data_IF_335600105179
#
_entry.id   IF_335600105179
#
_cell.length_a   1.000
_cell.length_b   1.000
_cell.length_c   1.000
_cell.angle_alpha   90.00
_cell.angle_beta   90.00
_cell.angle_gamma   90.00
#
_symmetry.space_group_name_H-M   'P 1'
#
loop_
_entity.id
_entity.type
_entity.pdbx_description
1 polymer ?
#
# COMPACT_ATOMS: atom_id res chain seq x y z
N UNK A 1 87.90 37.47 9.87
CA UNK A 1 86.75 36.54 10.42
C UNK A 1 85.86 36.11 9.70
N UNK A 2 85.55 35.26 9.01
CA UNK A 2 84.10 34.75 8.01
C UNK A 2 83.52 34.30 8.72
N UNK A 3 82.38 34.40 8.70
CA UNK A 3 81.08 33.94 9.34
C UNK A 3 80.79 32.53 9.00
N UNK A 4 80.51 31.31 9.85
CA UNK A 4 80.02 30.17 9.28
C UNK A 4 78.79 29.99 8.92
N UNK A 5 78.57 29.81 8.14
CA UNK A 5 76.85 29.67 7.23
C UNK A 5 76.38 28.58 8.07
N UNK A 6 75.83 28.09 9.08
CA UNK A 6 74.92 26.87 9.11
C UNK A 6 73.94 26.29 8.33
N UNK A 7 74.30 25.31 7.30
CA UNK A 7 73.23 24.46 6.85
C UNK A 7 72.35 24.20 7.76
N UNK A 8 70.65 24.41 7.20
CA UNK A 8 69.77 23.22 8.13
C UNK A 8 69.61 22.28 7.35
N UNK A 9 69.11 21.36 8.73
CA UNK A 9 68.99 19.73 8.61
C UNK A 9 68.50 19.75 7.52
N UNK A 10 68.16 18.39 6.93
CA UNK A 10 66.97 17.65 6.65
C UNK A 10 65.78 17.06 7.82
N UNK A 11 65.14 16.91 7.26
CA UNK A 11 63.59 16.29 7.79
C UNK A 11 64.00 14.95 8.27
N UNK A 12 64.19 14.05 9.45
CA UNK A 12 64.39 12.71 9.72
C UNK A 12 62.56 12.15 9.50
N UNK A 13 62.75 10.77 8.73
CA UNK A 13 61.73 10.15 8.18
C UNK A 13 61.54 8.97 9.48
N UNK A 14 60.80 9.23 10.21
CA UNK A 14 59.95 7.87 10.84
C UNK A 14 59.53 6.82 9.98
N UNK A 15 59.70 5.47 10.23
CA UNK A 15 59.17 4.43 10.18
C UNK A 15 57.71 4.47 10.61
N UNK A 16 56.64 4.51 9.89
CA UNK A 16 55.43 4.04 10.33
C UNK A 16 55.20 3.27 10.67
N UNK A 17 54.87 2.43 11.78
CA UNK A 17 54.67 1.73 12.25
C UNK A 17 53.23 0.64 12.11
N UNK A 18 53.01 -0.73 11.29
CA UNK A 18 52.17 -1.05 10.81
C UNK A 18 50.30 -1.18 12.54
N UNK A 19 49.78 -0.43 12.35
CA UNK A 19 48.29 -0.91 12.66
C UNK A 19 47.49 -1.76 11.71
N UNK A 20 47.42 -3.02 12.21
CA UNK A 20 46.27 -3.77 12.14
C UNK A 20 45.42 -3.57 13.04
N UNK A 21 44.48 -3.27 12.38
CA UNK A 21 42.70 -3.48 12.80
C UNK A 21 41.46 -3.40 11.71
N UNK A 22 40.86 -4.85 11.93
CA UNK A 22 40.19 -5.11 13.03
C UNK A 22 38.92 -4.74 12.54
N UNK A 23 37.91 -5.78 12.56
CA UNK A 23 36.81 -5.86 11.80
C UNK A 23 36.12 -5.27 11.08
N UNK A 24 35.71 -5.64 9.71
CA UNK A 24 34.79 -5.49 8.75
C UNK A 24 33.60 -5.56 9.14
N UNK A 25 33.01 -4.48 10.02
CA UNK A 25 31.70 -5.04 10.81
C UNK A 25 30.65 -4.69 9.17
N UNK A 26 30.03 -5.68 9.31
CA UNK A 26 28.81 -6.47 8.08
C UNK A 26 27.98 -5.01 8.47
N UNK A 27 27.71 -3.98 7.93
CA UNK A 27 26.32 -3.02 8.28
C UNK A 27 25.30 -4.26 7.97
N UNK A 28 24.52 -4.02 9.10
CA UNK A 28 23.20 -4.39 9.34
C UNK A 28 22.37 -2.90 8.52
N UNK A 29 22.28 -3.07 6.94
CA UNK A 29 21.49 -2.41 6.56
C UNK A 29 20.12 -2.25 7.69
N UNK A 30 19.77 -1.65 8.45
CA UNK A 30 18.98 -1.56 9.46
C UNK A 30 17.66 -1.01 8.53
N UNK A 31 16.98 -1.90 8.10
CA UNK A 31 16.13 -1.51 7.12
C UNK A 31 15.20 -0.74 7.81
N UNK A 32 14.77 1.19 6.74
CA UNK A 32 14.42 1.75 8.06
C UNK A 32 12.62 1.46 8.47
N UNK A 33 12.60 1.85 9.90
CA UNK A 33 11.65 1.14 10.95
C UNK A 33 10.70 1.40 10.23
N UNK A 34 9.95 2.55 9.50
CA UNK A 34 8.67 2.88 8.56
C UNK A 34 8.57 1.62 7.45
N UNK A 35 8.85 1.16 6.91
CA UNK A 35 8.94 0.17 5.77
C UNK A 35 8.75 -1.33 6.21
N UNK A 36 9.36 -1.52 7.75
CA UNK A 36 9.11 -2.82 8.29
C UNK A 36 7.86 -2.69 8.87
N UNK A 37 7.44 -1.43 9.39
CA UNK A 37 5.82 -1.86 9.58
C UNK A 37 5.05 -1.22 8.42
N UNK A 38 5.36 -1.34 7.58
CA UNK A 38 4.52 -1.53 6.46
C UNK A 38 3.92 -2.73 5.55
N UNK A 39 5.79 -3.48 5.69
CA UNK A 39 5.68 -4.60 5.32
C UNK A 39 5.13 -5.94 6.28
N UNK A 40 5.38 -5.94 7.49
CA UNK A 40 4.13 -6.39 8.02
C UNK A 40 2.86 -5.88 7.64
N UNK A 41 2.64 -5.30 7.90
CA UNK A 41 0.86 -4.83 7.68
C UNK A 41 0.38 -5.51 6.19
N UNK A 42 0.94 -5.36 5.15
CA UNK A 42 1.35 -5.88 3.61
C UNK A 42 0.87 -7.65 4.07
N UNK A 43 1.85 -8.46 4.19
CA UNK A 43 2.27 -9.63 4.56
C UNK A 43 0.92 -10.16 5.63
N UNK A 44 0.71 -9.33 6.53
CA UNK A 44 -0.62 -9.78 7.41
C UNK A 44 -2.01 -9.99 6.66
N UNK A 45 -2.27 -8.28 6.10
CA UNK A 45 -3.95 -8.12 5.15
C UNK A 45 -3.44 -9.50 3.88
N UNK A 46 -2.32 -10.21 2.96
CA UNK A 46 -2.16 -10.47 2.27
C UNK A 46 -2.49 -11.87 2.79
N UNK A 47 -1.84 -12.54 4.21
CA UNK A 47 -2.34 -13.74 4.64
C UNK A 47 -3.61 -13.91 4.80
N UNK A 48 -4.60 -13.09 5.63
CA UNK A 48 -5.76 -12.86 6.30
C UNK A 48 -6.96 -12.63 4.62
N UNK A 49 -6.16 -12.69 3.49
CA UNK A 49 -7.02 -12.54 2.30
C UNK A 49 -7.21 -13.60 1.09
N UNK A 50 -5.77 -14.33 1.45
CA UNK A 50 -5.48 -15.47 1.10
C UNK A 50 -6.39 -16.60 1.66
N UNK A 51 -6.32 -16.66 3.28
CA UNK A 51 -6.73 -17.44 4.24
C UNK A 51 -8.70 -17.22 3.51
N UNK A 52 -9.25 -16.18 3.55
CA UNK A 52 -10.34 -16.30 2.82
C UNK A 52 -10.89 -16.50 1.66
N UNK A 53 -9.92 -16.58 0.60
CA UNK A 53 -9.95 -17.32 -0.64
C UNK A 53 -10.24 -18.45 -0.53
N UNK A 54 -8.99 -18.94 0.77
CA UNK A 54 -9.00 -20.49 0.43
C UNK A 54 -10.68 -21.18 0.87
N UNK A 55 -10.93 -20.43 2.21
CA UNK A 55 -12.29 -20.53 2.51
C UNK A 55 -13.16 -20.15 1.56
N UNK A 56 -13.57 -19.76 0.68
CA UNK A 56 -14.53 -19.02 -0.78
C UNK A 56 -14.33 -20.47 -1.58
N UNK A 57 -13.34 -20.45 -2.00
CA UNK A 57 -12.90 -21.86 -2.74
C UNK A 57 -13.32 -23.18 -2.73
N UNK A 58 -13.47 -23.33 -1.15
CA UNK A 58 -13.53 -24.51 -0.51
C UNK A 58 -15.16 -24.42 -0.23
N UNK A 59 -15.64 -23.89 0.11
CA UNK A 59 -17.18 -23.38 0.65
C UNK A 59 -18.01 -23.34 -1.11
N UNK A 60 -17.61 -22.38 -1.99
CA UNK A 60 -17.80 -22.75 -3.22
C UNK A 60 -18.11 -24.67 -4.02
N UNK A 61 -17.54 -24.99 -3.43
CA UNK A 61 -17.46 -27.20 -4.05
C UNK A 61 -18.70 -27.44 -3.25
N UNK A 62 -19.23 -27.17 -2.00
CA UNK A 62 -20.58 -27.86 -1.20
C UNK A 62 -21.65 -27.39 -1.34
N UNK A 63 -23.04 -27.73 -1.33
CA UNK A 63 -24.12 -27.85 -1.52
C UNK A 63 -24.77 -26.21 -1.17
N UNK A 64 -25.69 -25.83 -1.63
CA UNK A 64 -26.20 -24.38 -1.25
C UNK A 64 -25.37 -22.97 -1.50
N UNK A 65 -24.26 -23.80 -2.57
CA UNK A 65 -24.00 -22.30 -3.08
C UNK A 65 -24.93 -22.03 -4.19
N UNK A 66 -25.50 -20.26 -4.31
CA UNK A 66 -25.97 -19.48 -5.49
C UNK A 66 -25.30 -18.11 -5.51
N UNK A 67 -24.67 -18.38 -6.70
CA UNK A 67 -23.78 -16.88 -7.16
C UNK A 67 -24.48 -15.54 -6.76
N UNK A 68 -23.77 -14.94 -6.51
CA UNK A 68 -24.75 -13.27 -6.45
C UNK A 68 -25.00 -12.46 -7.75
N UNK A 69 -25.80 -12.13 -8.32
CA UNK A 69 -25.63 -11.15 -9.42
C UNK A 69 -25.05 -10.13 -8.79
N UNK A 70 -24.21 -10.15 -9.91
CA UNK A 70 -23.35 -9.01 -10.26
C UNK A 70 -23.79 -7.64 -10.18
N UNK A 71 -23.73 -6.47 -9.41
CA UNK A 71 -24.42 -5.26 -9.72
C UNK A 71 -23.34 -4.38 -10.83
N UNK A 72 -23.98 -4.23 -11.45
CA UNK A 72 -23.64 -3.22 -12.89
C UNK A 72 -22.70 -1.89 -12.04
N UNK A 73 -22.83 -1.53 -10.93
CA UNK A 73 -22.10 -0.58 -9.48
C UNK A 73 -20.76 -1.05 -9.41
N UNK A 74 -20.53 -2.07 -9.51
CA UNK A 74 -19.10 -2.84 -9.14
C UNK A 74 -18.04 -2.62 -10.24
N UNK A 75 -18.48 -2.33 -11.48
CA UNK A 75 -17.80 -1.85 -12.65
C UNK A 75 -17.28 0.06 -12.16
N UNK A 76 -18.60 0.63 -12.12
CA UNK A 76 -18.47 1.95 -11.82
C UNK A 76 -17.27 2.15 -9.91
N UNK A 77 -17.34 1.43 -9.50
CA UNK A 77 -16.61 1.51 -8.40
C UNK A 77 -14.92 0.99 -8.16
N UNK A 78 -14.76 -0.28 -9.42
CA UNK A 78 -13.66 -0.56 -9.74
C UNK A 78 -13.31 1.31 -10.60
N UNK A 79 -13.70 1.20 -11.65
CA UNK A 79 -13.01 2.56 -12.51
C UNK A 79 -12.94 3.57 -11.02
N UNK A 80 -14.01 4.25 -10.15
CA UNK A 80 -13.41 5.18 -9.05
C UNK A 80 -11.95 4.39 -8.18
N UNK A 81 -11.62 3.23 -8.07
CA UNK A 81 -10.33 2.93 -7.69
C UNK A 81 -9.14 3.14 -8.41
N UNK A 82 -9.17 2.27 -9.62
CA UNK A 82 -8.38 3.09 -10.71
C UNK A 82 -8.04 4.40 -11.07
N UNK A 83 -9.54 5.32 -10.77
CA UNK A 83 -8.85 6.59 -11.04
C UNK A 83 -7.84 7.25 -10.21
N UNK A 84 -8.75 6.69 -9.01
CA UNK A 84 -8.07 6.74 -7.84
C UNK A 84 -6.77 6.55 -7.24
N UNK A 85 -6.05 5.36 -7.99
CA UNK A 85 -4.64 5.02 -7.83
C UNK A 85 -4.09 5.93 -8.85
N UNK A 86 -4.71 6.18 -9.94
CA UNK A 86 -3.50 6.66 -11.17
C UNK A 86 -3.28 8.46 -10.46
N UNK A 87 -4.07 8.67 -10.31
CA UNK A 87 -4.54 10.41 -9.20
C UNK A 87 -3.67 10.50 -8.37
N UNK A 88 -3.04 9.36 -7.62
CA UNK A 88 -1.92 9.17 -6.54
C UNK A 88 -0.60 8.91 -7.11
N UNK A 89 -0.33 8.16 -8.20
CA UNK A 89 0.89 8.08 -8.52
C UNK A 89 1.19 9.19 -9.54
N UNK A 90 0.30 9.41 -10.04
CA UNK A 90 0.58 11.05 -10.45
C UNK A 90 1.11 12.12 -9.58
N UNK A 91 0.66 12.19 -8.29
CA UNK A 91 0.88 13.02 -7.36
C UNK A 91 1.89 13.09 -6.42
N UNK A 92 2.58 11.46 -6.80
CA UNK A 92 3.48 11.13 -6.64
C UNK A 92 5.17 11.17 -7.67
N UNK A 93 4.54 11.51 -8.60
CA UNK A 93 5.46 12.09 -9.68
C UNK A 93 5.68 12.81 -9.79
N UNK A 94 5.05 14.24 -9.55
CA UNK A 94 4.87 15.61 -9.16
C UNK A 94 6.10 16.66 -8.62
N UNK A 95 7.01 17.46 -8.84
CA UNK A 95 8.47 17.72 -8.38
C UNK A 95 7.91 18.82 -7.22
N UNK A 96 6.59 19.26 -7.37
CA UNK A 96 6.73 20.33 -6.71
C UNK A 96 5.24 19.88 -5.52
N UNK A 97 4.62 19.87 -4.37
CA UNK A 97 3.62 19.90 -3.65
C UNK A 97 2.61 20.58 -4.08
N UNK A 98 2.70 22.03 -4.42
CA UNK A 98 1.83 22.74 -5.19
C UNK A 98 0.86 22.28 -6.44
N UNK A 99 1.37 21.28 -6.76
CA UNK A 99 1.05 20.32 -8.26
C UNK A 99 1.12 19.11 -8.36
N UNK A 100 1.49 18.49 -6.85
CA UNK A 100 0.90 17.52 -6.35
C UNK A 100 -0.66 17.17 -5.56
N UNK A 101 -0.51 18.28 -4.88
CA UNK A 101 -1.42 18.10 -3.64
C UNK A 101 -3.32 18.18 -4.30
N UNK A 102 -3.46 18.63 -5.83
CA UNK A 102 -4.89 18.70 -6.27
C UNK A 102 -5.28 17.04 -6.61
N UNK A 103 -3.93 16.54 -7.03
CA UNK A 103 -3.98 14.86 -7.55
C UNK A 103 -3.94 13.78 -6.24
N UNK A 104 -3.56 14.42 -5.46
CA UNK A 104 -3.37 13.53 -4.27
C UNK A 104 -5.44 14.00 -3.30
N UNK A 105 -6.05 15.09 -3.60
CA UNK A 105 -6.76 15.17 -2.91
C UNK A 105 -7.99 14.59 -4.06
N UNK A 106 -8.10 14.52 -5.27
CA UNK A 106 -8.62 13.43 -5.84
C UNK A 106 -8.67 12.39 -6.28
N UNK A 107 -7.21 11.62 -6.02
CA UNK A 107 -7.17 10.32 -5.27
C UNK A 107 -8.06 10.22 -4.00
N UNK A 108 -7.73 10.70 -3.22
CA UNK A 108 -8.68 10.72 -1.74
C UNK A 108 -10.36 10.72 -1.96
N UNK A 109 -10.59 11.76 -3.16
CA UNK A 109 -12.01 11.90 -3.04
C UNK A 109 -12.69 10.71 -3.87
N UNK A 110 -11.90 10.12 -5.03
CA UNK A 110 -12.33 8.87 -5.48
C UNK A 110 -12.58 7.61 -4.75
N UNK A 111 -11.43 7.58 -3.80
CA UNK A 111 -10.92 6.58 -2.95
C UNK A 111 -12.58 6.13 -1.90
N UNK A 112 -13.28 7.59 -1.11
CA UNK A 112 -14.55 8.20 -0.70
C UNK A 112 -15.39 7.40 -1.49
N UNK A 113 -15.33 8.30 -2.63
CA UNK A 113 -16.35 7.59 -3.72
C UNK A 113 -16.56 6.01 -3.86
N UNK A 114 -15.22 5.36 -3.99
CA UNK A 114 -15.52 3.73 -3.62
C UNK A 114 -16.03 3.60 -2.84
N UNK A 115 -15.97 4.02 -1.67
CA UNK A 115 -16.31 3.57 -0.18
C UNK A 115 -17.95 3.81 -0.14
N UNK A 116 -18.66 5.00 -0.02
CA UNK A 116 -19.73 4.78 -0.98
C UNK A 116 -21.00 4.02 -2.07
N UNK A 117 -19.37 4.14 -3.20
CA UNK A 117 -20.62 3.23 -3.83
C UNK A 117 -20.77 1.55 -3.63
N UNK A 118 -19.34 1.22 -2.88
CA UNK A 118 -19.56 0.13 -1.72
C UNK A 118 -21.03 -0.52 -1.05
N UNK A 119 -20.97 1.04 -0.37
CA UNK A 119 -22.25 0.99 0.63
C UNK A 119 -23.53 0.72 0.08
N UNK A 120 -23.66 1.26 -1.70
CA UNK A 120 -24.55 1.33 -2.05
C UNK A 120 -24.63 0.32 -2.61
N UNK A 121 -23.87 -0.85 -3.68
CA UNK A 121 -23.50 -2.14 -3.78
C UNK A 121 -24.37 -2.91 -2.55
N UNK A 122 -24.09 -2.96 -1.50
CA UNK A 122 -24.70 -3.05 -0.57
C UNK A 122 -26.15 -3.09 -0.21
N UNK A 123 -26.51 -1.82 -0.23
CA UNK A 123 -27.98 -2.19 0.11
C UNK A 123 -28.74 -2.47 -0.98
N UNK A 124 -28.22 -2.35 -2.40
CA UNK A 124 -29.00 -2.65 -3.55
C UNK A 124 -29.09 -4.55 -3.73
N UNK A 125 -27.87 -5.39 -2.96
CA UNK A 125 -28.28 -6.20 -2.82
C UNK A 125 -29.48 -6.87 -1.67
N UNK A 126 -28.89 -6.28 -0.32
CA UNK A 126 -29.75 -6.40 0.22
C UNK A 126 -31.35 -5.59 0.13
N UNK A 127 -31.92 -5.28 -0.91
CA UNK A 127 -33.14 -4.83 -1.53
C UNK A 127 -33.77 -5.87 -2.51
N UNK A 128 -32.59 -6.64 -2.29
CA UNK A 128 -32.57 -7.24 -3.67
C UNK A 128 -33.03 -9.05 -3.01
N UNK A 129 -33.08 -9.11 -1.99
CA UNK A 129 -33.03 -10.18 -0.96
C UNK A 129 -31.89 -11.00 -0.59
N UNK A 130 -30.69 -10.36 -0.46
CA UNK A 130 -29.12 -11.17 -0.60
C UNK A 130 -28.54 -10.72 0.86
N UNK A 131 -29.25 -11.13 1.71
CA UNK A 131 -28.72 -10.56 2.96
C UNK A 131 -27.50 -11.63 3.56
N UNK A 132 -26.82 -11.19 4.23
CA UNK A 132 -25.22 -11.22 4.75
C UNK A 132 -25.48 -13.31 4.95
N UNK A 133 -26.28 -13.42 5.63
CA UNK A 133 -26.71 -14.55 6.36
C UNK A 133 -27.44 -14.99 5.79
N UNK A 134 -28.30 -14.76 4.71
CA UNK A 134 -28.97 -15.84 3.03
C UNK A 134 -28.51 -16.63 2.46
N UNK A 135 -26.78 -16.51 2.22
CA UNK A 135 -26.84 -17.39 1.68
C UNK A 135 -25.20 -17.54 1.70
N UNK A 136 -24.40 -18.59 1.94
CA UNK A 136 -22.72 -18.47 1.92
C UNK A 136 -22.18 -17.30 1.22
N UNK A 137 -22.44 -17.82 -0.04
CA UNK A 137 -21.87 -16.58 -0.85
C UNK A 137 -21.84 -15.38 -1.08
N UNK A 138 -23.56 -14.89 -0.36
CA UNK A 138 -23.48 -13.29 -0.02
C UNK A 138 -22.61 -12.87 1.43
N UNK A 139 -22.42 -13.67 2.12
CA UNK A 139 -21.99 -13.99 3.48
C UNK A 139 -20.45 -13.43 3.31
N UNK A 140 -19.69 -14.22 2.57
CA UNK A 140 -18.34 -14.02 1.96
C UNK A 140 -17.94 -12.85 1.34
N UNK A 141 -19.45 -12.78 0.17
CA UNK A 141 -19.02 -11.21 -0.50
C UNK A 141 -18.65 -10.11 0.55
N UNK A 142 -19.99 -9.76 1.38
CA UNK A 142 -20.24 -8.80 2.23
C UNK A 142 -18.93 -8.70 3.01
N UNK A 143 -18.40 -9.75 3.86
CA UNK A 143 -17.09 -10.19 4.59
C UNK A 143 -15.50 -9.82 4.13
N UNK A 144 -15.46 -10.28 2.72
CA UNK A 144 -14.58 -9.64 1.78
C UNK A 144 -14.52 -8.44 1.48
N UNK A 145 -15.48 -7.47 0.94
CA UNK A 145 -15.64 -6.37 0.14
C UNK A 145 -15.49 -5.56 1.62
N UNK A 146 -16.20 -6.08 2.64
CA UNK A 146 -15.95 -4.73 4.09
C UNK A 146 -14.45 -4.72 4.70
N UNK A 147 -13.65 -6.19 4.37
CA UNK A 147 -12.40 -5.84 4.57
C UNK A 147 -11.99 -5.04 3.80
N UNK A 148 -11.98 -5.52 2.77
CA UNK A 148 -11.05 -4.20 1.59
C UNK A 148 -11.44 -2.83 2.07
N UNK A 149 -12.69 -2.74 2.16
CA UNK A 149 -13.44 -1.21 2.46
C UNK A 149 -13.17 -0.57 3.47
N UNK A 150 -12.64 -1.06 4.51
CA UNK A 150 -12.18 -0.74 5.98
C UNK A 150 -10.31 -0.57 5.53
N UNK A 151 -9.55 -1.48 4.82
CA UNK A 151 -8.22 -1.15 4.04
C UNK A 151 -8.10 0.18 4.01
N UNK A 152 -9.04 0.69 2.56
CA UNK A 152 -9.22 1.13 1.99
C UNK A 152 -9.42 2.91 2.87
N UNK A 153 -10.69 2.89 3.46
CA UNK A 153 -10.82 3.58 4.55
C UNK A 153 -9.30 3.82 5.17
N UNK A 154 -8.60 3.02 6.10
CA UNK A 154 -7.35 3.12 6.45
C UNK A 154 -6.10 3.68 5.45
N UNK A 155 -6.20 3.49 4.48
CA UNK A 155 -5.31 4.48 3.27
C UNK A 155 -5.69 5.39 2.90
N UNK A 156 -7.16 6.02 3.13
CA UNK A 156 -7.84 7.52 3.16
C UNK A 156 -7.31 7.93 4.13
N UNK A 157 -7.49 7.60 5.35
CA UNK A 157 -6.96 8.12 6.76
C UNK A 157 -5.50 8.51 6.78
N UNK A 158 -4.69 7.53 6.19
CA UNK A 158 -3.11 7.87 5.97
C UNK A 158 -2.78 8.70 4.96
N UNK A 159 -3.72 8.72 3.96
CA UNK A 159 -3.18 10.29 2.66
C UNK A 159 -3.35 11.67 3.60
N UNK A 160 -4.60 10.90 4.59
CA UNK A 160 -4.21 13.01 5.99
C UNK A 160 -3.18 13.20 6.19
N UNK A 161 -1.96 12.48 6.77
CA UNK A 161 -0.61 12.10 6.74
C UNK A 161 0.24 13.66 5.36
N UNK A 162 0.72 12.78 4.36
CA UNK A 162 1.42 13.14 3.38
C UNK A 162 0.28 14.77 3.05
N UNK A 163 -1.07 14.96 3.31
CA UNK A 163 -1.54 16.09 3.01
C UNK A 163 -1.74 17.69 4.11
N UNK A 164 -1.44 16.59 5.15
CA UNK A 164 -0.67 17.18 6.23
C UNK A 164 0.83 17.68 6.00
N UNK A 165 1.67 16.79 5.81
CA UNK A 165 3.36 17.30 5.74
C UNK A 165 3.55 17.71 4.63
N UNK A 166 3.14 17.96 3.81
CA UNK A 166 3.92 19.02 2.27
C UNK A 166 3.90 17.60 1.33
N UNK A 167 3.30 16.35 1.00
CA UNK A 167 3.59 15.52 0.38
C UNK A 167 4.75 14.12 0.58
N UNK A 168 5.13 14.09 2.27
CA UNK A 168 6.15 13.84 2.78
C UNK A 168 5.39 12.22 2.75
N UNK A 169 5.90 11.30 1.98
CA UNK A 169 5.76 9.55 2.35
C UNK A 169 4.06 9.54 1.39
N UNK A 170 3.87 10.57 0.16
CA UNK A 170 2.78 10.47 -0.75
C UNK A 170 3.55 9.11 -1.84
N UNK A 171 4.82 8.58 -2.10
CA UNK A 171 5.09 7.53 -2.62
C UNK A 171 4.69 6.10 -2.38
N UNK A 172 5.38 6.24 -1.05
CA UNK A 172 4.66 4.80 -0.44
C UNK A 172 3.23 4.46 0.29
N UNK A 173 2.49 5.86 0.04
CA UNK A 173 0.58 5.77 -0.13
C UNK A 173 0.45 5.39 -1.43
N UNK A 174 1.07 6.00 -1.89
CA UNK A 174 0.30 5.44 -3.64
C UNK A 174 0.77 3.75 -3.66
N UNK A 175 2.17 3.80 -3.60
CA UNK A 175 2.30 1.86 -3.63
C UNK A 175 0.95 1.37 -3.27
N UNK A 176 0.94 1.46 -1.90
CA UNK A 176 -0.47 0.66 -0.59
C UNK A 176 -1.67 0.98 -1.75
N UNK A 177 -1.88 1.97 -2.34
CA UNK A 177 -2.59 1.78 -3.02
C UNK A 177 -3.19 1.52 -3.77
N UNK A 178 -2.31 1.32 -5.20
CA UNK A 178 -2.23 -0.26 -6.32
C UNK A 178 -1.99 -1.40 -5.73
N UNK A 179 -1.68 -1.30 -4.19
CA UNK A 179 -1.71 -2.91 -3.77
C UNK A 179 -3.04 -2.88 -3.75
N UNK A 180 -3.76 -2.10 -2.50
CA UNK A 180 -5.40 -2.32 -2.96
C UNK A 180 -6.40 -2.56 -4.29
N UNK A 181 -5.89 -1.65 -5.25
CA UNK A 181 -6.40 -1.87 -6.44
C UNK A 181 -6.19 -3.16 -6.84
N UNK A 182 -5.03 -3.83 -6.14
CA UNK A 182 -4.51 -5.49 -6.97
C UNK A 182 -5.91 -6.09 -6.40
N UNK A 183 -5.33 -6.33 -5.05
CA UNK A 183 -6.84 -6.97 -4.51
C UNK A 183 -8.16 -7.06 -4.69
N UNK A 184 -8.24 -5.99 -4.86
CA UNK A 184 -9.79 -5.44 -5.54
C UNK A 184 -10.10 -6.15 -6.88
N UNK A 185 -8.80 -5.78 -7.80
CA UNK A 185 -8.64 -6.51 -9.04
C UNK A 185 -9.13 -8.27 -9.39
N UNK A 186 -8.16 -8.98 -8.39
CA UNK A 186 -8.16 -10.19 -8.10
C UNK A 186 -10.19 -10.52 -7.34
N UNK A 187 -10.33 -10.04 -6.52
CA UNK A 187 -11.67 -10.48 -6.16
C UNK A 187 -12.88 -9.97 -7.07
N UNK A 188 -12.14 -9.26 -7.76
CA UNK A 188 -13.90 -8.79 -9.08
C UNK A 188 -13.92 -9.51 -10.03
N UNK A 189 -12.65 -10.41 -10.16
CA UNK A 189 -12.05 -11.76 -11.22
C UNK A 189 -12.60 -12.99 -10.31
N UNK A 190 -12.94 -13.03 -9.44
CA UNK A 190 -12.87 -14.40 -8.40
C UNK A 190 -14.70 -14.30 -8.46
N UNK A 191 -15.22 -13.44 -8.46
CA UNK A 191 -16.77 -13.11 -8.39
C UNK A 191 -17.15 -13.04 -9.87
N UNK A 192 -16.58 -13.01 -11.04
CA UNK A 192 -17.10 -13.43 -12.18
C UNK A 192 -16.58 -14.17 -12.61
N UNK A 193 -15.98 -15.37 -12.06
CA UNK A 193 -15.84 -16.16 -11.99
C UNK A 193 -16.59 -17.55 -11.85
N UNK A 194 -16.91 -17.24 -10.49
CA UNK A 194 -18.46 -17.94 -9.69
C UNK A 194 -19.73 -17.68 -10.54
#
# INVERSE_FOLDING_TARGET
MPRVEERPRPPVRRPGGGEGGGGAGGGQEAFPLPHLGLLVILAAVTSLFAALTSAYLVRMGLPGWQALPTPPLLWLNTLLLLLASLSLEKAARQESWSRAKPWALAGGVLGVGFLLGQLLAWRLLLDLGYAPAGNPASGFFYLITGLHGLHLLGGVLALAWPLARQGRALRPCAWYWHYLLGVWLFFLGLLLRS
#
